data_IF_862013363209
#
_entry.id   IF_862013363209
#
_cell.length_a   1.000
_cell.length_b   1.000
_cell.length_c   1.000
_cell.angle_alpha   90.00
_cell.angle_beta   90.00
_cell.angle_gamma   90.00
#
_symmetry.space_group_name_H-M   'P 1'
#
loop_
_entity.id
_entity.type
_entity.pdbx_description
1 polymer ?
#
# COMPACT_ATOMS: atom_id res chain seq x y z
N UNK A 1 -25.09 28.48 -26.76
CA UNK A 1 -25.10 27.88 -25.33
C UNK A 1 -24.57 26.82 -25.69
N UNK A 2 -22.96 27.17 -26.40
CA UNK A 2 -22.30 25.71 -26.04
C UNK A 2 -22.68 24.63 -24.63
N UNK A 3 -23.10 23.76 -25.33
CA UNK A 3 -23.27 22.27 -24.46
C UNK A 3 -22.15 21.88 -23.80
N UNK A 4 -21.90 22.65 -22.59
CA UNK A 4 -20.48 21.89 -21.94
C UNK A 4 -20.70 20.35 -21.37
N UNK A 5 -19.46 19.52 -21.38
CA UNK A 5 -19.45 18.01 -21.26
C UNK A 5 -19.81 17.81 -20.34
N UNK A 6 -20.95 16.83 -19.57
CA UNK A 6 -21.28 16.70 -18.55
C UNK A 6 -20.27 15.75 -17.61
N UNK A 7 -18.95 15.72 -18.02
CA UNK A 7 -17.78 15.71 -16.91
C UNK A 7 -16.97 16.97 -16.97
N UNK A 8 -16.90 17.87 -17.50
CA UNK A 8 -16.43 19.02 -16.75
C UNK A 8 -17.12 20.00 -16.14
N UNK A 9 -18.58 19.47 -16.06
CA UNK A 9 -19.70 20.27 -15.46
C UNK A 9 -19.12 19.55 -13.72
N UNK A 10 -19.05 17.99 -13.62
CA UNK A 10 -19.06 17.25 -12.53
C UNK A 10 -17.24 17.80 -12.04
N UNK A 11 -16.42 17.87 -12.84
CA UNK A 11 -14.88 18.10 -12.75
C UNK A 11 -15.24 19.62 -11.65
N UNK A 12 -15.72 20.52 -12.06
CA UNK A 12 -16.00 22.03 -12.00
C UNK A 12 -16.77 21.80 -10.61
N UNK A 13 -17.94 21.21 -10.06
CA UNK A 13 -18.64 20.67 -8.92
C UNK A 13 -17.49 20.08 -7.94
N UNK A 14 -16.93 19.16 -8.46
CA UNK A 14 -15.88 18.83 -7.60
C UNK A 14 -14.59 19.85 -7.09
N UNK A 15 -14.47 20.49 -7.85
CA UNK A 15 -13.13 21.17 -7.20
C UNK A 15 -12.79 21.60 -5.86
N UNK A 16 -13.89 21.95 -5.00
CA UNK A 16 -13.70 21.55 -3.41
C UNK A 16 -13.52 20.28 -2.47
N UNK A 17 -13.60 19.46 -3.20
CA UNK A 17 -13.30 18.25 -2.67
C UNK A 17 -12.15 17.01 -3.11
N UNK A 18 -10.86 17.64 -2.39
CA UNK A 18 -9.96 17.18 -2.91
C UNK A 18 -9.66 15.79 -2.44
N UNK A 19 -8.74 15.10 -3.12
CA UNK A 19 -8.27 13.34 -3.10
C UNK A 19 -7.19 13.72 -1.67
N UNK A 20 -7.69 12.54 -0.90
CA UNK A 20 -6.95 12.47 0.64
C UNK A 20 -6.59 11.00 0.45
N UNK A 21 -4.94 10.90 0.06
CA UNK A 21 -4.48 9.46 -0.02
C UNK A 21 -5.12 8.75 1.03
N UNK A 22 -5.24 7.25 1.61
CA UNK A 22 -4.99 6.57 2.46
C UNK A 22 -3.93 6.20 3.26
N UNK A 23 -2.37 6.81 2.33
CA UNK A 23 -1.19 6.52 2.88
C UNK A 23 -0.44 8.14 2.53
N UNK A 24 -0.13 9.05 3.13
CA UNK A 24 0.59 10.39 2.59
C UNK A 24 1.80 9.90 2.09
N UNK A 25 2.52 11.03 1.12
CA UNK A 25 3.96 10.62 0.62
C UNK A 25 4.72 10.42 1.12
N UNK A 26 4.42 11.54 2.23
CA UNK A 26 6.00 11.82 3.62
C UNK A 26 5.43 10.52 4.17
N UNK A 27 4.66 9.53 4.83
CA UNK A 27 4.62 8.63 4.99
C UNK A 27 4.82 7.17 4.33
N UNK A 28 5.15 6.80 3.40
CA UNK A 28 5.45 6.30 2.16
C UNK A 28 6.43 5.87 2.66
N UNK A 29 8.00 5.85 2.89
CA UNK A 29 8.83 5.30 3.57
C UNK A 29 8.49 4.29 4.91
N UNK A 30 8.40 4.98 5.85
CA UNK A 30 7.89 4.61 7.23
C UNK A 30 7.02 3.43 7.36
N UNK A 31 6.06 3.02 6.07
CA UNK A 31 5.11 2.18 6.08
C UNK A 31 5.89 1.16 5.63
N UNK A 32 6.32 1.42 4.00
CA UNK A 32 7.02 0.66 3.62
C UNK A 32 8.56 -0.32 3.89
N UNK A 33 9.01 0.46 4.98
CA UNK A 33 10.27 -0.06 5.63
C UNK A 33 9.25 -1.27 6.66
N UNK A 34 8.77 -0.36 7.64
CA UNK A 34 7.99 -1.50 8.69
C UNK A 34 7.26 -2.57 8.53
N UNK A 35 6.48 -2.43 7.11
CA UNK A 35 5.87 -3.74 6.83
C UNK A 35 6.86 -4.84 6.30
N UNK A 36 7.99 -4.64 5.31
CA UNK A 36 8.96 -5.06 5.10
C UNK A 36 9.90 -5.93 6.01
N UNK A 37 10.02 -4.88 7.16
CA UNK A 37 10.89 -5.64 8.62
C UNK A 37 9.95 -6.30 9.10
N UNK A 38 8.60 -6.41 9.23
CA UNK A 38 7.88 -7.46 9.93
C UNK A 38 7.46 -8.43 8.65
N UNK A 39 7.50 -8.27 7.69
CA UNK A 39 7.35 -9.51 6.51
C UNK A 39 9.14 -10.34 6.86
N UNK A 40 9.78 -9.97 6.92
CA UNK A 40 11.52 -10.77 7.04
C UNK A 40 11.69 -11.33 8.47
N UNK A 41 10.96 -10.97 9.26
CA UNK A 41 10.91 -11.33 10.10
C UNK A 41 9.45 -12.70 11.04
N UNK A 42 8.63 -12.10 10.25
CA UNK A 42 7.26 -13.26 9.91
C UNK A 42 7.96 -14.44 8.87
N UNK A 43 9.02 -13.78 8.23
CA UNK A 43 8.73 -15.03 7.26
C UNK A 43 10.13 -15.78 7.93
N UNK A 44 10.85 -15.15 8.72
CA UNK A 44 12.08 -15.69 9.29
C UNK A 44 11.87 -17.38 10.15
N UNK A 45 10.97 -16.31 11.33
CA UNK A 45 10.14 -17.45 12.31
C UNK A 45 9.47 -18.48 10.97
N UNK A 46 9.08 -18.28 10.60
CA UNK A 46 7.69 -19.30 9.81
C UNK A 46 9.06 -19.94 8.55
N UNK A 47 10.21 -19.73 8.78
CA UNK A 47 10.66 -20.57 7.73
C UNK A 47 11.21 -21.77 8.68
N UNK A 48 11.78 -21.04 10.12
CA UNK A 48 12.69 -22.16 11.08
C UNK A 48 11.27 -23.14 12.14
N UNK A 49 10.57 -22.44 11.74
CA UNK A 49 9.05 -23.12 12.44
C UNK A 49 8.08 -23.83 11.15
N UNK A 50 8.72 -24.54 9.94
CA UNK A 50 7.96 -24.64 8.96
C UNK A 50 6.54 -25.41 9.33
N UNK A 51 5.27 -25.39 9.64
CA UNK A 51 3.92 -26.49 9.78
C UNK A 51 3.08 -25.69 8.61
N UNK A 52 2.08 -26.82 8.38
CA UNK A 52 0.89 -26.10 7.83
C UNK A 52 -0.15 -25.39 8.56
N UNK A 53 0.17 -25.63 10.06
CA UNK A 53 -0.86 -25.02 11.30
C UNK A 53 0.45 -23.51 11.45
N UNK A 54 1.25 -23.05 10.63
CA UNK A 54 1.97 -21.94 11.15
C UNK A 54 2.04 -20.98 9.73
N UNK A 55 0.88 -21.78 8.83
CA UNK A 55 1.36 -21.20 7.86
C UNK A 55 0.22 -19.64 7.43
N UNK A 56 -1.26 -19.72 8.04
CA UNK A 56 -1.82 -19.05 7.66
C UNK A 56 -1.77 -17.70 9.56
N UNK A 57 -0.87 -18.14 10.27
CA UNK A 57 -0.51 -17.39 11.69
C UNK A 57 0.43 -16.64 10.95
N UNK A 58 1.76 -17.00 10.42
CA UNK A 58 3.14 -16.19 9.75
C UNK A 58 3.71 -16.04 8.65
N UNK A 59 2.67 -17.37 7.77
CA UNK A 59 3.58 -17.15 6.86
C UNK A 59 2.36 -16.39 5.35
N UNK A 60 1.08 -16.54 5.56
CA UNK A 60 -0.10 -15.52 5.15
C UNK A 60 0.56 -13.97 5.17
N UNK A 61 0.33 -13.77 7.00
CA UNK A 61 0.93 -12.44 7.15
C UNK A 61 2.00 -11.58 6.39
N UNK A 62 3.07 -12.47 6.76
CA UNK A 62 4.31 -12.24 6.15
C UNK A 62 4.59 -11.88 4.52
N UNK A 63 3.47 -12.85 3.72
CA UNK A 63 3.24 -12.79 2.17
C UNK A 63 2.65 -11.32 2.40
N UNK A 64 1.42 -11.01 2.94
CA UNK A 64 0.65 -9.43 3.12
C UNK A 64 1.37 -8.09 3.25
N UNK A 65 2.12 -8.38 4.22
CA UNK A 65 3.39 -7.29 4.66
C UNK A 65 4.52 -7.48 3.67
N UNK A 66 4.84 -8.51 3.33
CA UNK A 66 5.84 -8.18 1.99
C UNK A 66 5.19 -7.01 0.87
N UNK A 67 4.17 -8.28 -0.02
CA UNK A 67 3.52 -7.15 -0.95
C UNK A 67 3.12 -5.48 -0.80
N UNK A 68 2.18 -5.48 0.24
CA UNK A 68 2.22 -3.91 0.47
C UNK A 68 3.32 -3.19 0.85
N UNK A 69 4.53 -3.85 2.02
CA UNK A 69 5.41 -3.21 1.99
C UNK A 69 6.79 -2.44 0.56
N UNK A 70 6.62 -3.64 -0.31
CA UNK A 70 7.06 -3.73 -1.30
C UNK A 70 6.54 -2.18 -2.68
N UNK A 71 5.55 -2.15 -2.08
CA UNK A 71 4.62 -1.37 -3.33
C UNK A 71 4.87 0.29 -2.15
N UNK A 72 4.81 0.28 -1.12
CA UNK A 72 4.79 1.70 -0.28
C UNK A 72 6.15 1.75 -0.02
N UNK A 73 7.30 0.69 -0.67
CA UNK A 73 8.91 1.35 -0.88
C UNK A 73 9.20 1.71 -2.02
N UNK A 74 8.80 1.33 -2.96
CA UNK A 74 9.14 1.72 -4.33
C UNK A 74 8.57 2.99 -4.48
N UNK A 75 7.26 3.62 -4.09
CA UNK A 75 6.50 4.92 -3.92
C UNK A 75 7.29 5.86 -3.47
N UNK A 76 8.22 5.34 -2.47
CA UNK A 76 9.57 6.32 -0.86
C UNK A 76 10.58 6.94 -1.83
N UNK A 77 10.63 5.71 -3.00
CA UNK A 77 11.94 6.38 -3.59
C UNK A 77 11.34 6.92 -4.98
N UNK A 78 10.27 7.24 -5.22
CA UNK A 78 9.54 7.95 -6.57
C UNK A 78 9.20 6.91 -7.55
N UNK A 79 9.23 5.64 -7.59
CA UNK A 79 8.48 5.01 -8.44
C UNK A 79 7.07 4.88 -8.26
N UNK A 80 6.43 4.78 -9.08
CA UNK A 80 4.79 5.10 -8.58
C UNK A 80 4.42 3.82 -9.68
N UNK A 81 2.96 3.69 -9.41
CA UNK A 81 2.17 2.51 -10.37
C UNK A 81 1.01 3.14 -9.91
#
# INVERSE_FOLDING_TARGET
MSAQSPLLEIWEASAAQPYYPAVSKNAQFIVGFSLLLAAFILTGIFGLTRSIVTLPVLGVPASLAFGFGSVYMICAVGVYV
#
